data_IF_506841399953
#
_entry.id   IF_506841399953
#
_cell.length_a   1.000
_cell.length_b   1.000
_cell.length_c   1.000
_cell.angle_alpha   90.00
_cell.angle_beta   90.00
_cell.angle_gamma   90.00
#
_symmetry.space_group_name_H-M   'P 1'
#
loop_
_entity.id
_entity.type
_entity.pdbx_description
1 polymer ?
#
# COMPACT_ATOMS: atom_id res chain seq x y z
N UNK A 1 9.94 22.66 -1.43
CA UNK A 1 9.57 21.62 -1.53
C UNK A 1 8.01 21.12 -0.85
N UNK A 2 7.69 21.07 -0.12
CA UNK A 2 6.27 20.91 0.98
C UNK A 2 5.59 20.85 -0.10
N UNK A 3 4.75 21.54 -0.71
CA UNK A 3 3.98 21.94 -1.57
C UNK A 3 4.00 21.41 -3.05
N UNK A 4 5.72 21.20 -3.29
CA UNK A 4 5.84 20.32 -4.77
C UNK A 4 5.73 19.13 -4.00
N UNK A 5 6.37 18.45 -3.30
CA UNK A 5 6.06 17.15 -3.00
C UNK A 5 4.63 16.59 -2.75
N UNK A 6 3.99 17.31 -2.37
CA UNK A 6 2.62 17.09 -2.22
C UNK A 6 1.85 16.75 -3.49
N UNK A 7 1.79 18.08 -4.55
CA UNK A 7 1.30 18.19 -5.78
C UNK A 7 1.34 16.92 -6.18
N UNK A 8 3.03 17.01 -6.57
CA UNK A 8 3.58 15.91 -7.17
C UNK A 8 2.81 14.60 -6.92
N UNK A 9 3.13 13.67 -5.76
CA UNK A 9 2.22 13.00 -4.97
C UNK A 9 0.34 13.01 -5.68
N UNK A 10 -0.25 13.88 -5.76
CA UNK A 10 -1.52 13.90 -6.01
C UNK A 10 -1.76 13.57 -7.66
N UNK A 11 -0.06 14.16 -8.26
CA UNK A 11 -1.04 14.39 -9.70
C UNK A 11 -0.29 12.59 -10.10
N UNK A 12 0.74 12.15 -9.51
CA UNK A 12 1.40 10.90 -10.00
C UNK A 12 0.50 9.85 -9.41
N UNK A 13 -0.35 9.33 -8.09
CA UNK A 13 -1.27 9.10 -8.20
C UNK A 13 -2.88 9.24 -8.84
N UNK A 14 -3.04 10.23 -9.28
CA UNK A 14 -3.89 10.44 -10.71
C UNK A 14 -3.44 10.06 -11.88
N UNK A 15 -2.45 9.87 -12.09
CA UNK A 15 -1.99 9.21 -13.27
C UNK A 15 -1.85 7.83 -13.52
N UNK A 16 -1.02 6.96 -12.14
CA UNK A 16 -1.53 5.48 -12.06
C UNK A 16 -2.76 4.95 -11.70
N UNK A 17 -3.68 5.89 -11.51
CA UNK A 17 -4.97 5.35 -11.53
C UNK A 17 -5.63 5.73 -12.75
N UNK A 18 -5.07 6.86 -13.21
CA UNK A 18 -5.96 6.88 -14.79
C UNK A 18 -5.47 6.08 -16.18
N UNK A 19 -4.01 5.71 -16.09
CA UNK A 19 -3.38 5.09 -17.04
C UNK A 19 -3.56 3.32 -15.98
N UNK A 20 -3.76 3.26 -15.13
CA UNK A 20 -4.25 1.58 -14.95
C UNK A 20 -5.19 1.62 -15.46
N UNK A 21 -6.65 2.67 -15.43
CA UNK A 21 -8.23 2.23 -16.42
C UNK A 21 -7.93 1.57 -17.46
N UNK A 22 -7.21 1.85 -18.53
CA UNK A 22 -6.67 1.29 -19.60
C UNK A 22 -6.43 0.17 -19.74
N UNK A 23 -6.03 -1.11 -19.02
CA UNK A 23 -5.95 -2.05 -19.19
C UNK A 23 -7.45 -3.22 -18.66
N UNK A 24 -8.49 -2.45 -17.93
CA UNK A 24 -9.83 -2.81 -17.75
C UNK A 24 -10.20 -3.82 -18.53
N UNK A 25 -10.22 -3.29 -19.73
CA UNK A 25 -10.85 -4.08 -21.10
C UNK A 25 -10.26 -5.02 -21.26
N UNK A 26 -8.55 -5.33 -20.88
CA UNK A 26 -8.05 -6.59 -20.95
C UNK A 26 -7.82 -7.73 -19.73
N UNK A 27 -8.96 -7.37 -18.54
CA UNK A 27 -9.16 -8.21 -18.34
C UNK A 27 -9.94 -9.90 -18.10
N UNK A 28 -9.87 -11.04 -18.40
CA UNK A 28 -10.27 -12.23 -18.81
C UNK A 28 -11.20 -12.87 -17.61
N UNK A 29 -10.72 -12.99 -15.99
CA UNK A 29 -10.94 -13.64 -15.32
C UNK A 29 -11.72 -13.27 -14.09
N UNK A 30 -12.74 -14.08 -13.59
CA UNK A 30 -13.34 -12.92 -11.91
C UNK A 30 -12.72 -12.54 -10.90
N UNK A 31 -11.73 -13.02 -10.80
CA UNK A 31 -10.43 -12.98 -9.90
C UNK A 31 -9.80 -11.76 -10.17
N UNK A 32 -9.10 -11.32 -11.51
CA UNK A 32 -8.80 -9.89 -11.69
C UNK A 32 -10.01 -8.88 -11.63
N UNK A 33 -10.31 -8.73 -11.86
CA UNK A 33 -11.48 -7.93 -11.67
C UNK A 33 -11.59 -7.25 -10.23
N UNK A 34 -11.23 -8.66 -9.51
CA UNK A 34 -11.29 -8.62 -8.20
C UNK A 34 -10.15 -7.73 -7.46
N UNK A 35 -8.66 -8.42 -7.98
CA UNK A 35 -7.93 -7.63 -7.59
C UNK A 35 -7.60 -6.30 -8.26
N UNK A 36 -7.89 -6.31 -9.33
CA UNK A 36 -8.01 -4.70 -9.68
C UNK A 36 -8.92 -3.32 -8.75
N UNK A 37 -10.62 -4.09 -8.91
CA UNK A 37 -10.89 -3.23 -7.65
C UNK A 37 -10.27 -2.83 -6.31
N UNK A 38 -9.52 -3.97 -6.16
CA UNK A 38 -8.94 -4.24 -4.84
C UNK A 38 -7.48 -3.12 -4.83
N UNK A 39 -6.79 -3.25 -6.01
CA UNK A 39 -5.83 -2.62 -5.65
C UNK A 39 -6.03 -1.02 -5.76
N UNK A 40 -7.15 -0.50 -6.61
CA UNK A 40 -7.34 0.54 -6.56
C UNK A 40 -7.71 1.10 -5.43
N UNK A 41 -8.40 0.25 -4.48
CA UNK A 41 -8.94 0.60 -3.06
C UNK A 41 -7.82 1.02 -2.70
N UNK A 42 -6.60 -0.25 -2.51
CA UNK A 42 -5.60 -0.01 -1.36
C UNK A 42 -4.32 1.10 -2.03
N UNK A 43 -4.71 1.65 -3.47
CA UNK A 43 -3.93 3.27 -3.51
C UNK A 43 -4.64 4.56 -3.07
N UNK A 44 -6.22 4.13 -3.07
CA UNK A 44 -6.52 5.78 -2.49
C UNK A 44 -6.35 5.43 -0.88
N UNK A 45 -6.42 4.10 -0.49
CA UNK A 45 -6.04 3.92 1.26
C UNK A 45 -4.90 4.55 1.36
N UNK A 46 -4.06 4.24 0.67
CA UNK A 46 -2.54 4.56 1.01
C UNK A 46 -2.39 6.40 0.33
N UNK A 47 -2.91 6.65 -0.23
CA UNK A 47 -3.17 8.21 -0.64
C UNK A 47 -3.80 8.91 0.15
N UNK A 48 -4.71 8.33 1.30
CA UNK A 48 -5.49 8.72 2.20
C UNK A 48 -4.44 8.91 3.43
N UNK A 49 -3.59 7.93 3.57
CA UNK A 49 -2.97 8.05 4.97
C UNK A 49 -1.60 8.41 4.73
N UNK A 50 -0.86 8.58 3.37
CA UNK A 50 0.17 9.72 3.33
C UNK A 50 0.09 10.42 2.73
N UNK A 51 -1.25 11.75 2.65
CA UNK A 51 -1.36 13.20 2.08
C UNK A 51 -1.18 13.78 3.53
N UNK A 52 -1.96 13.19 4.23
CA UNK A 52 -2.11 14.32 5.79
C UNK A 52 -0.30 14.20 6.52
N UNK A 53 0.25 12.86 5.95
CA UNK A 53 1.57 12.53 6.45
C UNK A 53 2.76 13.61 6.14
N UNK A 54 2.80 13.00 4.66
CA UNK A 54 3.66 14.41 3.77
C UNK A 54 3.25 15.60 3.73
N UNK A 55 2.09 16.58 4.39
CA UNK A 55 1.93 17.78 5.06
C UNK A 55 2.97 17.85 6.02
N UNK A 56 2.66 16.99 7.13
CA UNK A 56 3.30 17.35 8.54
C UNK A 56 4.65 17.21 8.35
N UNK A 57 5.46 15.97 7.64
CA UNK A 57 6.36 15.58 7.54
C UNK A 57 6.90 15.47 6.20
N UNK A 58 7.39 16.75 5.55
CA UNK A 58 7.95 16.87 3.89
C UNK A 58 9.51 16.15 4.15
N UNK A 59 9.60 15.64 2.69
CA UNK A 59 10.77 15.01 2.45
C UNK A 59 11.73 16.29 2.72
N UNK A 60 12.83 15.42 3.25
CA UNK A 60 14.10 16.27 3.52
C UNK A 60 15.41 15.85 2.55
N UNK A 61 15.43 14.75 2.01
CA UNK A 61 16.67 14.17 1.19
C UNK A 61 16.17 13.93 -0.08
N UNK A 62 17.04 13.88 -1.07
CA UNK A 62 16.75 13.15 -2.49
C UNK A 62 16.15 11.75 -2.68
N UNK A 63 16.46 10.91 -1.71
CA UNK A 63 16.32 9.72 -1.23
C UNK A 63 15.12 9.62 -1.09
N UNK A 64 14.07 10.71 -0.27
CA UNK A 64 13.05 10.60 -0.12
C UNK A 64 12.01 10.53 -1.10
N UNK A 65 12.34 11.37 -2.11
CA UNK A 65 11.81 11.93 -3.45
C UNK A 65 11.98 10.67 -4.21
N UNK A 66 13.07 9.74 -4.23
CA UNK A 66 13.41 8.76 -4.86
C UNK A 66 12.71 7.27 -4.16
N UNK A 67 12.05 7.32 -3.12
CA UNK A 67 11.55 6.63 -2.80
C UNK A 67 9.99 6.34 -3.14
N UNK A 68 9.55 8.03 -3.19
CA UNK A 68 7.86 8.29 -3.26
C UNK A 68 7.90 7.71 -5.02
N UNK A 69 9.00 8.20 -5.79
CA UNK A 69 9.09 7.50 -7.62
C UNK A 69 8.99 5.99 -7.54
N UNK A 70 9.47 5.36 -6.75
CA UNK A 70 9.64 3.61 -6.74
C UNK A 70 8.36 3.67 -5.97
N UNK A 71 7.86 3.86 -4.87
CA UNK A 71 6.30 3.51 -4.46
C UNK A 71 5.19 4.00 -5.82
N UNK A 72 5.20 5.00 -6.14
CA UNK A 72 4.54 5.30 -7.21
C UNK A 72 4.27 4.11 -8.59
N UNK A 73 5.73 3.71 -9.32
CA UNK A 73 6.02 2.85 -10.02
C UNK A 73 5.50 1.54 -9.65
N UNK A 74 5.76 0.97 -8.34
CA UNK A 74 5.45 -0.27 -8.16
C UNK A 74 3.57 0.23 -8.17
N UNK A 75 3.15 1.25 -7.53
CA UNK A 75 1.75 1.01 -7.81
C UNK A 75 0.71 0.92 -9.16
N UNK A 76 2.32 1.46 -9.69
CA UNK A 76 1.62 1.19 -11.44
C UNK A 76 1.46 -0.23 -11.66
N UNK A 77 2.63 -1.14 -11.38
CA UNK A 77 2.78 -2.51 -11.26
C UNK A 77 1.96 -3.34 -10.54
N UNK A 78 1.09 -2.78 -9.23
CA UNK A 78 0.83 -3.60 -8.71
C UNK A 78 -0.48 -3.41 -9.42
N UNK A 79 -1.38 -2.61 -10.26
CA UNK A 79 -2.42 -2.55 -11.07
C UNK A 79 -2.15 -3.32 -12.15
N UNK A 80 -1.05 -3.31 -13.00
CA UNK A 80 -0.38 -4.08 -13.87
C UNK A 80 -0.65 -5.52 -13.49
N UNK A 81 0.22 -6.00 -12.57
CA UNK A 81 0.08 -7.45 -11.84
C UNK A 81 -1.58 -8.26 -12.10
N UNK A 82 -2.13 -7.15 -11.82
CA UNK A 82 -3.97 -8.03 -11.93
C UNK A 82 -4.04 -8.98 -13.06
N UNK A 83 -3.24 -8.74 -14.75
CA UNK A 83 -3.35 -8.96 -15.82
C UNK A 83 -2.41 -10.31 -16.25
N UNK A 84 -1.65 -10.57 -14.79
CA UNK A 84 -0.46 -11.73 -14.56
C UNK A 84 -1.30 -12.88 -13.56
N UNK A 85 -0.47 -13.26 -12.91
CA UNK A 85 -1.34 -14.13 -11.99
C UNK A 85 -1.12 -13.51 -10.30
N UNK A 86 -2.06 -14.09 -9.86
CA UNK A 86 -2.31 -14.06 -8.58
C UNK A 86 -1.15 -13.46 -7.58
N UNK A 87 0.04 -14.59 -8.14
CA UNK A 87 1.16 -14.88 -7.24
C UNK A 87 2.30 -13.81 -7.67
N UNK A 88 1.64 -13.50 -8.79
CA UNK A 88 2.52 -11.56 -9.93
C UNK A 88 2.12 -10.89 -8.78
N UNK A 89 0.86 -10.43 -8.90
CA UNK A 89 -0.34 -9.22 -7.88
C UNK A 89 0.37 -9.35 -6.18
N UNK A 90 0.54 -10.79 -5.40
CA UNK A 90 0.87 -10.60 -4.18
C UNK A 90 1.92 -10.34 -4.04
N UNK A 91 3.08 -10.72 -5.01
CA UNK A 91 5.05 -10.14 -4.88
C UNK A 91 4.58 -8.61 -4.87
N UNK A 92 4.28 -8.00 -6.07
CA UNK A 92 4.04 -6.89 -6.12
C UNK A 92 3.52 -5.73 -4.93
N UNK A 93 2.55 -6.83 -4.42
CA UNK A 93 2.07 -5.82 -3.23
C UNK A 93 2.94 -6.13 -2.02
N UNK A 94 3.82 -7.16 -1.71
CA UNK A 94 5.10 -7.23 -0.79
C UNK A 94 5.92 -6.26 -1.26
N UNK A 95 6.61 -5.88 -2.38
CA UNK A 95 7.58 -4.83 -2.48
C UNK A 95 6.61 -3.26 -2.34
N UNK A 96 5.43 -3.51 -2.87
CA UNK A 96 4.98 -2.24 -2.01
C UNK A 96 4.85 -1.51 -0.92
N UNK A 97 4.97 -2.59 0.23
CA UNK A 97 4.73 -2.61 1.65
C UNK A 97 6.00 -2.80 2.28
N UNK A 98 7.48 -3.40 1.60
CA UNK A 98 8.06 -3.01 1.81
C UNK A 98 8.88 -1.59 1.63
N UNK A 99 8.68 -0.88 0.43
CA UNK A 99 9.01 0.55 0.00
C UNK A 99 8.15 1.50 1.11
N UNK A 100 6.86 1.16 1.43
CA UNK A 100 6.00 2.31 2.79
C UNK A 100 6.80 2.29 3.54
N UNK A 101 7.02 0.92 4.16
CA UNK A 101 8.12 0.33 5.16
C UNK A 101 9.32 1.32 5.50
N UNK A 102 10.04 1.17 4.50
CA UNK A 102 11.42 2.02 4.42
C UNK A 102 11.15 3.50 4.31
N UNK A 103 10.03 3.96 3.89
CA UNK A 103 9.69 5.41 3.58
C UNK A 103 9.01 6.53 5.16
N UNK A 104 8.74 5.32 6.08
CA UNK A 104 8.00 4.67 7.23
C UNK A 104 9.23 5.53 8.44
N UNK A 105 10.00 4.43 7.87
CA UNK A 105 11.05 4.04 8.88
C UNK A 105 11.88 5.52 8.41
N UNK A 106 12.08 5.97 7.65
CA UNK A 106 13.03 7.12 7.75
C UNK A 106 12.48 8.66 7.62
N UNK A 107 10.92 8.63 7.54
CA UNK A 107 10.21 9.72 8.68
C UNK A 107 10.67 9.76 10.18
N UNK A 108 10.20 8.13 10.56
CA UNK A 108 10.80 8.45 12.14
C UNK A 108 12.43 8.60 12.29
N UNK A 109 12.62 8.30 11.68
CA UNK A 109 14.57 8.71 11.84
C UNK A 109 14.99 10.03 11.45
N UNK A 110 14.03 10.78 11.00
CA UNK A 110 14.56 12.17 10.52
C UNK A 110 13.58 13.45 11.56
N UNK A 111 12.03 13.28 11.59
CA UNK A 111 11.22 14.26 11.74
C UNK A 111 10.81 13.35 13.19
N UNK A 112 11.20 12.25 14.12
CA UNK A 112 10.99 11.91 15.66
C UNK A 112 9.99 12.28 16.02
N UNK A 113 9.04 11.78 15.22
CA UNK A 113 7.20 12.31 15.78
C UNK A 113 7.10 11.67 17.38
N UNK A 114 6.35 12.87 17.66
CA UNK A 114 6.41 12.22 19.40
C UNK A 114 4.81 11.82 19.28
N UNK A 115 4.73 11.45 20.84
CA UNK A 115 3.38 10.97 21.55
C UNK A 115 2.58 10.32 20.49
N UNK A 116 1.42 10.95 19.86
CA UNK A 116 0.07 9.99 18.95
C UNK A 116 1.15 10.20 17.49
N UNK A 117 1.94 10.79 17.14
CA UNK A 117 2.04 10.59 15.66
C UNK A 117 3.63 8.97 16.37
N UNK A 118 3.98 9.11 16.51
CA UNK A 118 4.74 7.99 17.06
C UNK A 118 4.29 6.56 16.98
N UNK A 119 3.05 6.82 17.64
CA UNK A 119 2.10 5.54 17.62
C UNK A 119 1.23 5.39 16.39
N UNK A 120 0.81 6.20 15.75
CA UNK A 120 0.48 5.93 14.94
C UNK A 120 1.88 5.51 13.46
N UNK A 121 2.89 6.02 13.49
CA UNK A 121 3.80 5.87 12.96
C UNK A 121 4.79 4.20 12.78
N UNK A 122 4.51 3.79 14.31
CA UNK A 122 4.65 2.31 14.72
C UNK A 122 3.74 1.52 14.08
N UNK A 123 2.50 1.70 14.35
CA UNK A 123 0.99 0.54 14.32
C UNK A 123 1.30 0.57 12.58
N UNK A 124 1.54 1.59 11.89
CA UNK A 124 1.43 1.15 10.20
C UNK A 124 2.82 0.70 10.19
N UNK A 125 3.92 0.73 10.90
CA UNK A 125 5.14 -0.36 10.41
C UNK A 125 4.47 -1.86 10.44
N UNK A 126 3.88 -1.92 11.89
CA UNK A 126 3.38 -3.30 12.21
C UNK A 126 2.75 -3.85 11.41
N UNK A 127 1.62 -3.23 10.61
CA UNK A 127 0.83 -3.89 10.07
C UNK A 127 0.93 -3.99 9.09
N UNK A 128 1.94 -2.76 8.34
CA UNK A 128 2.75 -3.33 6.89
C UNK A 128 3.73 -4.85 7.19
N UNK A 129 4.08 -4.69 7.76
CA UNK A 129 5.27 -5.82 8.57
C UNK A 129 4.42 -7.40 8.54
N UNK A 130 2.95 -7.16 8.81
CA UNK A 130 2.07 -7.85 9.01
C UNK A 130 1.66 -8.90 7.88
N UNK A 131 1.30 -7.46 7.16
CA UNK A 131 0.88 -7.94 5.59
C UNK A 131 1.80 -8.61 4.64
N UNK A 132 3.46 -8.11 4.88
CA UNK A 132 4.32 -8.87 4.24
C UNK A 132 4.11 -10.28 4.48
N UNK A 133 3.90 -10.54 5.92
CA UNK A 133 4.08 -11.95 6.60
C UNK A 133 3.10 -12.57 5.48
N UNK A 134 1.76 -11.94 5.67
CA UNK A 134 0.54 -12.61 5.49
C UNK A 134 0.62 -12.98 3.69
N UNK A 135 1.45 -12.32 2.72
CA UNK A 135 1.13 -12.45 1.89
C UNK A 135 2.14 -13.33 1.01
N UNK A 136 3.34 -13.48 1.82
CA UNK A 136 4.41 -14.51 2.13
C UNK A 136 4.05 -15.63 2.29
N UNK A 137 3.34 -15.38 3.25
CA UNK A 137 2.45 -16.86 3.61
C UNK A 137 1.66 -17.83 2.59
N UNK A 138 0.58 -16.94 2.10
CA UNK A 138 -0.10 -17.26 0.66
C UNK A 138 0.51 -17.36 -0.40
N UNK A 139 1.68 -16.63 -0.83
CA UNK A 139 2.50 -17.51 -1.63
C UNK A 139 3.32 -18.72 -1.38
N UNK A 140 3.86 -18.66 -0.23
CA UNK A 140 4.62 -20.25 0.17
C UNK A 140 3.34 -21.13 0.10
N UNK A 141 2.27 -21.31 0.62
CA UNK A 141 0.92 -22.30 0.88
C UNK A 141 0.07 -22.65 -0.69
N UNK A 142 0.46 -21.39 -1.19
CA UNK A 142 0.34 -21.59 -2.91
C UNK A 142 1.01 -22.60 -3.24
N UNK A 143 2.48 -22.31 -3.25
CA UNK A 143 3.23 -23.22 -3.85
C UNK A 143 3.33 -24.79 -3.81
N UNK A 144 2.70 -25.43 -2.41
CA UNK A 144 2.25 -26.85 -2.09
C UNK A 144 1.09 -27.17 -2.60
N UNK A 145 -0.13 -26.05 -1.87
CA UNK A 145 -1.43 -26.57 -2.21
C UNK A 145 -1.75 -26.58 -3.60
N UNK A 146 -1.73 -25.78 -4.53
CA UNK A 146 -1.80 -24.83 -5.76
C UNK A 146 -3.61 -24.53 -5.48
N UNK A 147 -3.50 -23.74 -4.96
CA UNK A 147 -4.72 -23.13 -4.62
C UNK A 147 -5.59 -22.32 -5.90
N UNK A 148 -7.21 -22.31 -6.00
CA UNK A 148 -7.86 -21.70 -6.90
C UNK A 148 -7.08 -19.84 -6.53
N UNK A 149 -7.29 -19.12 -7.78
CA UNK A 149 -7.08 -17.24 -7.64
C UNK A 149 -7.88 -17.26 -6.72
N UNK A 150 -9.09 -17.10 -6.96
CA UNK A 150 -10.24 -16.73 -6.34
C UNK A 150 -9.85 -16.59 -4.97
N UNK A 151 -9.82 -17.90 -4.43
CA UNK A 151 -9.66 -18.23 -2.75
C UNK A 151 -8.27 -18.06 -2.35
N UNK A 152 -7.37 -17.64 -3.33
CA UNK A 152 -6.01 -17.37 -2.57
C UNK A 152 -6.52 -15.68 -2.13
N UNK A 153 -6.99 -14.99 -3.36
CA UNK A 153 -7.45 -13.25 -3.22
C UNK A 153 -8.42 -13.27 -2.01
N UNK A 154 -9.24 -13.92 -2.09
CA UNK A 154 -10.49 -14.04 -1.05
C UNK A 154 -9.80 -14.05 0.69
N UNK A 155 -8.96 -15.04 0.48
CA UNK A 155 -8.21 -15.15 2.00
C UNK A 155 -7.53 -13.87 1.86
N UNK A 156 -6.89 -13.67 1.06
CA UNK A 156 -5.82 -11.93 0.78
C UNK A 156 -6.62 -10.44 1.24
N UNK A 157 -7.56 -10.55 0.69
CA UNK A 157 -8.99 -9.74 0.90
C UNK A 157 -9.17 -9.42 2.66
N UNK A 158 -9.86 -10.67 2.95
CA UNK A 158 -10.32 -10.65 4.20
C UNK A 158 -8.95 -10.32 4.96
N UNK A 159 -8.37 -11.11 5.06
CA UNK A 159 -7.02 -10.82 6.25
C UNK A 159 -6.26 -9.51 5.99
N UNK A 160 -6.54 -8.67 5.15
CA UNK A 160 -6.19 -7.22 4.72
C UNK A 160 -7.46 -5.99 5.33
N UNK A 161 -8.20 -6.57 5.36
CA UNK A 161 -9.66 -5.65 5.84
C UNK A 161 -9.40 -5.86 6.88
N UNK A 162 -9.14 -7.20 7.74
CA UNK A 162 -8.71 -7.13 9.14
C UNK A 162 -7.77 -6.29 9.55
N UNK A 163 -7.00 -6.51 8.91
CA UNK A 163 -5.30 -5.59 9.22
C UNK A 163 -5.63 -4.56 9.15
N UNK A 164 -6.43 -3.73 8.20
CA UNK A 164 -7.11 -1.97 8.18
C UNK A 164 -7.70 -1.75 9.06
N UNK A 165 -8.89 -2.76 9.90
CA UNK A 165 -9.75 -2.64 10.64
C UNK A 165 -8.99 -2.64 12.27
N UNK A 166 -8.23 -3.75 12.26
CA UNK A 166 -7.51 -3.20 13.85
C UNK A 166 -6.68 -2.33 14.15
N UNK A 167 -5.91 -1.57 12.72
CA UNK A 167 -5.21 -0.57 12.63
C UNK A 167 -5.86 0.66 12.87
N UNK A 168 -7.31 1.05 12.31
CA UNK A 168 -8.18 1.72 12.61
C UNK A 168 -8.97 1.69 14.09
N UNK A 169 -8.80 0.46 14.87
CA UNK A 169 -9.28 0.95 16.28
C UNK A 169 -8.43 1.45 16.85
N UNK A 170 -6.83 1.36 16.74
CA UNK A 170 -5.59 1.93 17.28
C UNK A 170 -5.63 2.98 16.76
N UNK A 171 -5.91 3.72 15.40
CA UNK A 171 -5.46 5.25 14.38
C UNK A 171 -6.90 5.94 15.74
N UNK A 172 -8.15 5.48 15.53
CA UNK A 172 -9.57 6.25 16.05
C UNK A 172 -9.37 6.56 17.24
N UNK A 173 -8.49 5.49 17.85
CA UNK A 173 -8.40 5.88 19.66
C UNK A 173 -7.38 7.68 19.78
N UNK A 174 -6.70 7.67 18.42
CA UNK A 174 -5.75 9.16 18.52
C UNK A 174 -6.44 9.94 17.84
N UNK A 175 -7.36 9.83 17.06
CA UNK A 175 -7.60 11.16 16.65
C UNK A 175 -8.73 11.83 17.16
N UNK A 176 -9.78 10.81 17.60
CA UNK A 176 -10.69 11.46 18.45
C UNK A 176 -10.88 11.75 20.35
N UNK A 177 -9.35 11.63 20.58
CA UNK A 177 -8.74 12.21 21.51
C UNK A 177 -8.67 13.59 21.50
N UNK A 178 -9.59 14.15 21.16
CA UNK A 178 -8.85 15.88 20.98
C UNK A 178 -9.97 16.50 22.14
#
# INVERSE_FOLDING_TARGET
MKDFALKFMDIMIGIVLGLGFQWWPDLREPWQYAAFIFAYLSIIDYWVDTAPTLKKYPPKRELDLMLDVAIMFVLFLFIQATLKTVISFLAVFIVFRILDSLWIFRLKKEHKPAYHDEMVVNTWLIFNGAEIIIALGLIAFNGVYQLPAITLLGIFIIARLASRILSSFRYKRVYFVQ
#
